data_IF_348134633819
#
_entry.id   IF_348134633819
#
_cell.length_a   1.000
_cell.length_b   1.000
_cell.length_c   1.000
_cell.angle_alpha   90.00
_cell.angle_beta   90.00
_cell.angle_gamma   90.00
#
_symmetry.space_group_name_H-M   'P 1'
#
loop_
_entity.id
_entity.type
_entity.pdbx_description
1 polymer ?
#
# COMPACT_ATOMS: atom_id res chain seq x y z
N UNK A 1 -1.10 12.99 -9.90
CA UNK A 1 -2.42 13.06 -10.28
C UNK A 1 -3.25 13.02 -9.02
N UNK A 2 -3.25 11.68 -8.40
CA UNK A 2 -4.52 11.56 -7.39
C UNK A 2 -4.09 12.23 -5.69
N UNK A 3 -2.86 12.47 -5.60
CA UNK A 3 -2.13 12.95 -4.67
C UNK A 3 -2.39 14.86 -4.89
N UNK A 4 -2.16 14.91 -6.14
CA UNK A 4 -2.77 16.92 -6.45
C UNK A 4 -4.19 17.05 -6.43
N UNK A 5 -4.81 15.85 -6.94
CA UNK A 5 -6.24 16.10 -6.31
C UNK A 5 -6.69 16.13 -4.89
N UNK A 6 -6.34 15.47 -4.11
CA UNK A 6 -6.74 15.26 -2.51
C UNK A 6 -5.76 16.32 -1.45
N UNK A 7 -4.40 17.06 -2.40
CA UNK A 7 -4.04 18.18 -1.34
C UNK A 7 -4.68 18.89 -2.04
N UNK A 8 -4.96 19.42 -3.38
CA UNK A 8 -4.80 21.17 -3.82
C UNK A 8 -6.73 20.95 -4.52
N UNK A 9 -7.23 19.96 -4.51
CA UNK A 9 -8.54 20.11 -5.40
C UNK A 9 -8.13 20.30 -6.55
N UNK A 10 -6.81 20.18 -7.55
CA UNK A 10 -6.84 20.52 -8.54
C UNK A 10 -5.67 19.41 -9.38
N UNK A 11 -5.05 18.94 -10.51
CA UNK A 11 -4.21 18.30 -11.36
C UNK A 11 -4.21 18.69 -12.63
N UNK A 12 -2.98 19.06 -12.93
CA UNK A 12 -2.49 19.64 -14.50
C UNK A 12 -1.69 18.30 -14.48
N UNK A 13 -1.48 17.41 -14.12
CA UNK A 13 -0.63 15.95 -13.93
C UNK A 13 -0.71 16.33 -15.90
N UNK A 14 1.01 15.53 -16.29
CA UNK A 14 1.13 15.36 -17.55
C UNK A 14 2.20 14.40 -17.68
N UNK A 15 1.66 12.95 -18.15
CA UNK A 15 2.54 11.86 -18.14
C UNK A 15 2.02 10.75 -19.03
N UNK A 16 2.73 9.38 -18.87
CA UNK A 16 2.55 8.95 -20.61
C UNK A 16 1.26 7.85 -20.66
N UNK A 17 0.53 7.84 -19.19
CA UNK A 17 -0.01 7.23 -19.28
C UNK A 17 -1.79 8.34 -18.71
N UNK A 18 -1.48 9.43 -18.28
CA UNK A 18 -2.61 10.63 -18.16
C UNK A 18 -2.19 11.52 -18.23
N UNK A 19 -3.24 12.10 -19.08
CA UNK A 19 -2.75 13.78 -19.04
C UNK A 19 -4.27 14.40 -18.52
N UNK A 20 -3.97 15.49 -17.35
CA UNK A 20 -4.97 16.26 -16.87
C UNK A 20 -5.17 17.53 -17.74
N UNK A 21 -5.82 18.35 -17.58
CA UNK A 21 -5.90 19.44 -17.85
C UNK A 21 -6.57 20.44 -16.80
N UNK A 22 -6.39 21.22 -16.51
CA UNK A 22 -7.10 22.16 -14.74
C UNK A 22 -7.83 20.49 -14.11
N UNK A 23 -7.69 19.47 -14.13
CA UNK A 23 -8.65 18.52 -13.67
C UNK A 23 -9.00 19.11 -12.06
N UNK A 24 -10.38 19.42 -12.00
CA UNK A 24 -10.89 19.41 -10.84
C UNK A 24 -11.34 18.72 -9.97
N UNK A 25 -11.34 18.85 -8.83
CA UNK A 25 -12.03 17.63 -7.53
C UNK A 25 -12.37 18.27 -6.41
N UNK A 26 -13.73 18.14 -5.69
CA UNK A 26 -13.92 19.27 -4.29
C UNK A 26 -15.68 18.44 -4.00
N UNK A 27 -15.73 18.34 -3.12
CA UNK A 27 -14.42 18.74 -1.70
C UNK A 27 -13.45 17.88 -1.35
N UNK A 28 -11.91 18.39 -0.89
CA UNK A 28 -10.85 17.57 -0.69
C UNK A 28 -11.51 16.86 0.86
N UNK A 29 -10.70 15.94 0.72
CA UNK A 29 -10.69 14.92 1.84
C UNK A 29 -10.65 15.67 3.13
N UNK A 30 -11.82 15.83 4.35
CA UNK A 30 -11.23 16.45 5.61
C UNK A 30 -10.03 16.19 6.39
N UNK A 31 -9.36 15.06 5.87
CA UNK A 31 -8.55 14.44 6.54
C UNK A 31 -7.36 13.67 5.55
N UNK A 32 -6.35 13.82 5.91
CA UNK A 32 -5.09 12.99 5.33
C UNK A 32 -5.78 11.73 4.64
N UNK A 33 -5.87 11.75 3.18
CA UNK A 33 -6.23 10.63 2.69
C UNK A 33 -4.98 9.01 2.86
N UNK A 34 -5.75 8.02 3.18
CA UNK A 34 -4.90 7.32 3.23
C UNK A 34 -4.95 5.95 2.25
N UNK A 35 -3.76 5.34 2.04
CA UNK A 35 -3.50 4.34 0.61
C UNK A 35 -2.42 3.79 0.91
N UNK A 36 -3.43 2.57 0.56
CA UNK A 36 -2.93 1.33 0.64
C UNK A 36 -2.16 0.29 -0.72
N UNK A 37 -1.31 -0.20 -0.37
CA UNK A 37 -1.41 -1.61 -1.84
C UNK A 37 -0.97 -2.89 -1.33
N UNK A 38 -0.88 -3.64 -1.85
CA UNK A 38 -0.70 -4.99 -1.51
C UNK A 38 0.15 -5.69 -3.22
N UNK A 39 1.05 -5.01 -3.39
CA UNK A 39 2.24 -5.74 -3.88
C UNK A 39 3.19 -6.57 -3.15
N UNK A 40 3.79 -7.38 -3.77
CA UNK A 40 4.56 -8.40 -3.57
C UNK A 40 5.93 -8.12 -4.06
N UNK A 41 5.64 -8.31 -5.64
CA UNK A 41 7.04 -8.24 -6.17
C UNK A 41 8.18 -6.94 -5.70
N UNK A 42 9.12 -7.01 -6.33
CA UNK A 42 10.25 -5.75 -5.90
C UNK A 42 9.64 -4.63 -6.29
N UNK A 43 9.01 -4.96 -7.59
CA UNK A 43 8.59 -3.44 -7.85
C UNK A 43 7.27 -2.91 -7.43
N UNK A 44 6.60 -3.66 -7.05
CA UNK A 44 5.03 -3.65 -6.12
C UNK A 44 5.32 -3.38 -4.80
N UNK A 45 6.79 -3.82 -4.24
CA UNK A 45 6.79 -3.09 -2.86
C UNK A 45 7.68 -1.57 -2.97
N UNK A 46 8.53 -1.71 -3.89
CA UNK A 46 8.99 -0.09 -4.15
C UNK A 46 8.05 0.60 -4.48
N UNK A 47 7.48 0.40 -5.23
CA UNK A 47 5.86 1.44 -5.15
C UNK A 47 4.75 1.74 -3.70
N UNK A 48 4.95 0.67 -2.96
CA UNK A 48 4.24 0.60 -1.93
C UNK A 48 5.36 1.71 -0.96
N UNK A 49 6.39 1.19 -0.92
CA UNK A 49 7.49 2.26 0.08
C UNK A 49 7.54 4.15 -0.20
N UNK A 50 7.09 4.20 -1.50
CA UNK A 50 7.19 5.38 -2.12
C UNK A 50 5.53 5.72 -1.70
N UNK A 51 4.68 5.47 -2.26
CA UNK A 51 3.10 5.90 -2.17
C UNK A 51 2.62 5.20 -0.81
N UNK A 52 2.16 4.30 -0.43
CA UNK A 52 1.72 3.90 0.15
C UNK A 52 2.03 3.94 2.37
N UNK A 53 0.88 3.48 2.46
CA UNK A 53 0.43 4.12 3.80
C UNK A 53 0.95 2.64 5.10
N UNK A 54 0.20 1.44 4.02
CA UNK A 54 0.61 0.23 4.60
C UNK A 54 0.25 -0.20 2.89
N UNK A 55 0.98 -2.29 3.40
CA UNK A 55 1.31 -2.74 2.04
C UNK A 55 0.47 -4.19 2.74
N UNK A 56 -0.56 -5.03 2.28
CA UNK A 56 -0.84 -6.21 2.51
C UNK A 56 0.10 -7.52 2.29
N UNK A 57 0.37 -8.63 2.84
CA UNK A 57 1.19 -9.56 2.43
C UNK A 57 -0.06 -10.95 2.66
N UNK A 58 0.25 -11.60 1.70
CA UNK A 58 0.19 -12.97 2.18
C UNK A 58 0.48 -13.77 3.56
N UNK A 59 -0.50 -14.02 4.45
CA UNK A 59 0.21 -15.19 5.35
C UNK A 59 0.57 -16.50 4.51
N UNK A 60 1.51 -17.06 5.52
CA UNK A 60 2.30 -18.36 4.17
C UNK A 60 1.59 -19.49 5.40
N UNK A 61 1.45 -20.53 4.67
CA UNK A 61 1.07 -22.21 5.44
C UNK A 61 -0.04 -21.72 6.28
N UNK A 62 -1.31 -22.98 7.11
CA UNK A 62 -1.77 -23.12 8.05
C UNK A 62 -1.26 -23.57 9.28
N UNK A 63 -1.99 -22.69 10.48
CA UNK A 63 -1.90 -22.40 11.73
C UNK A 63 -0.03 -21.77 11.76
N UNK A 64 0.48 -20.90 10.60
CA UNK A 64 2.06 -20.76 10.59
C UNK A 64 1.76 -19.20 10.85
N UNK A 65 1.69 -18.45 11.99
CA UNK A 65 1.15 -17.17 12.31
C UNK A 65 2.41 -16.21 11.64
N UNK A 66 4.14 -17.29 11.72
CA UNK A 66 4.79 -16.01 11.67
C UNK A 66 5.54 -16.38 10.18
N UNK A 67 4.76 -17.06 9.47
CA UNK A 67 5.60 -17.48 8.12
C UNK A 67 5.63 -16.80 7.19
N UNK A 68 4.93 -15.58 7.39
CA UNK A 68 5.08 -14.60 6.06
C UNK A 68 6.33 -13.28 6.75
N UNK A 69 7.02 -13.41 7.84
CA UNK A 69 7.95 -12.77 8.34
C UNK A 69 9.14 -12.29 6.65
N UNK A 70 9.39 -13.06 6.13
CA UNK A 70 10.59 -12.96 5.17
C UNK A 70 9.58 -12.17 4.24
N UNK A 71 8.89 -12.01 3.72
CA UNK A 71 7.48 -11.07 2.93
C UNK A 71 7.79 -9.76 3.45
N UNK A 72 7.31 -9.16 5.02
CA UNK A 72 7.19 -8.39 5.50
C UNK A 72 8.67 -7.76 5.43
N UNK A 73 9.69 -8.47 6.03
CA UNK A 73 11.48 -7.60 5.92
C UNK A 73 11.58 -7.61 4.63
N UNK A 74 11.31 -7.90 3.32
CA UNK A 74 11.75 -7.19 1.61
C UNK A 74 10.75 -5.77 1.83
N UNK A 75 9.25 -6.38 2.50
CA UNK A 75 8.64 -4.89 2.23
C UNK A 75 9.42 -3.66 3.08
N UNK A 76 9.98 -4.09 4.52
CA UNK A 76 11.00 -2.92 5.19
C UNK A 76 12.03 -2.84 4.34
N UNK A 77 13.27 -3.31 3.91
CA UNK A 77 14.16 -3.20 3.25
C UNK A 77 13.87 -2.57 1.60
N UNK A 78 12.47 -2.65 1.16
CA UNK A 78 12.37 -1.50 0.36
C UNK A 78 11.65 -0.16 0.30
N UNK A 79 11.77 -0.10 1.49
CA UNK A 79 12.08 1.55 2.37
C UNK A 79 13.31 2.17 2.14
N UNK A 80 13.73 2.96 1.01
CA UNK A 80 14.48 3.51 0.46
C UNK A 80 14.66 4.78 1.38
N UNK A 81 13.77 5.37 2.26
CA UNK A 81 13.80 6.47 2.82
C UNK A 81 12.95 6.69 4.52
N UNK A 82 13.85 6.78 5.44
CA UNK A 82 13.65 6.42 6.89
C UNK A 82 12.62 7.43 7.45
N UNK A 83 11.79 8.28 6.44
CA UNK A 83 11.11 8.82 6.63
C UNK A 83 9.21 9.02 6.82
N UNK A 84 9.05 7.56 6.26
CA UNK A 84 7.70 6.86 5.70
C UNK A 84 7.72 5.52 6.74
N UNK A 85 6.63 5.81 7.34
CA UNK A 85 6.45 4.35 8.06
C UNK A 85 5.31 3.73 7.57
N UNK A 86 5.76 2.39 6.83
CA UNK A 86 4.91 1.65 5.92
C UNK A 86 5.07 0.06 6.41
N UNK A 87 3.67 -0.01 7.07
CA UNK A 87 3.56 -1.25 8.15
C UNK A 87 3.01 -2.55 6.85
N UNK A 88 3.35 -3.61 7.41
CA UNK A 88 3.10 -5.03 6.64
C UNK A 88 1.79 -5.76 7.03
N UNK A 89 0.89 -5.97 7.00
CA UNK A 89 -0.17 -6.76 7.05
C UNK A 89 -0.39 -8.17 6.42
N UNK A 90 -0.33 -9.41 7.03
CA UNK A 90 -0.73 -10.59 6.61
C UNK A 90 -1.52 -11.15 6.96
N UNK A 91 -2.70 -11.81 5.58
CA UNK A 91 -3.72 -12.80 6.11
C UNK A 91 -3.51 -13.72 6.76
N UNK A 92 -3.63 -14.78 7.76
CA UNK A 92 -3.19 -15.87 7.97
C UNK A 92 -4.86 -16.64 8.36
N UNK A 93 -4.50 -17.86 7.26
CA UNK A 93 -5.58 -19.02 7.66
C UNK A 93 -5.26 -19.68 8.35
N UNK A 94 -6.35 -19.91 9.93
CA UNK A 94 -6.22 -20.76 10.81
C UNK A 94 -7.61 -21.63 10.65
N UNK A 95 -7.55 -23.22 10.56
CA UNK A 95 -8.83 -24.35 10.28
C UNK A 95 -9.25 -24.55 11.95
N UNK A 96 -10.24 -24.12 12.51
CA UNK A 96 -11.20 -24.79 14.01
C UNK A 96 -11.22 -26.19 13.23
N UNK A 97 -10.63 -27.21 13.49
CA UNK A 97 -11.28 -28.34 13.37
C UNK A 97 -12.21 -28.49 14.16
N UNK A 98 -13.98 -28.58 13.91
CA UNK A 98 -15.04 -28.75 14.38
C UNK A 98 -14.79 -30.58 14.63
N UNK A 99 -14.72 -30.75 16.54
CA UNK A 99 -14.74 -32.48 16.61
C UNK A 99 -15.85 -32.88 15.91
N UNK A 100 -16.43 -34.01 15.80
CA UNK A 100 -17.42 -34.44 15.51
C UNK A 100 -17.70 -35.16 16.90
#
# INVERSE_FOLDING_TARGET
MLRDLWGTGKSDFKGDHFTMNDCRVSPQPSQPMKVICAGQSDAGMAFSAQYADYNFCFGKGVNTPAAFAPTAARMMQARKKPARDVGSYGAVYGYRRRNG
#
